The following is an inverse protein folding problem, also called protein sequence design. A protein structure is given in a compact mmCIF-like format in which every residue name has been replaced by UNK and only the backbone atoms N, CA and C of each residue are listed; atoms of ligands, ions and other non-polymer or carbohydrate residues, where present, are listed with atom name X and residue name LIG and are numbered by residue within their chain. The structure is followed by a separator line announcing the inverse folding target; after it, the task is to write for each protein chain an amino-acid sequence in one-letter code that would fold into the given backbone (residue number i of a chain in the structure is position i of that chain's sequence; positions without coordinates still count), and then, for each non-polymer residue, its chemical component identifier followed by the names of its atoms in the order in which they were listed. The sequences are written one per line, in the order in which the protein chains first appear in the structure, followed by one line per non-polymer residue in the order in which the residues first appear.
data_IF_201707633629
#
_entry.id   IF_201707633629
#
_cell.length_a   1.000
_cell.length_b   1.000
_cell.length_c   1.000
_cell.angle_alpha   90.00
_cell.angle_beta   90.00
_cell.angle_gamma   90.00
#
_symmetry.space_group_name_H-M   'P 1'
#
loop_
_entity.id
_entity.type
_entity.pdbx_description
1 polymer ?
#
# COMPACT_ATOMS: atom_id res chain seq x y z
N UNK A 1 22.09 -42.36 -31.17
CA UNK A 1 22.32 -41.37 -30.10
C UNK A 1 23.04 -40.36 -30.98
N UNK A 2 22.47 -38.87 -31.35
CA UNK A 2 22.78 -37.68 -31.66
C UNK A 2 22.19 -36.63 -30.72
N UNK A 3 23.79 -35.99 -30.61
CA UNK A 3 24.13 -34.54 -29.79
C UNK A 3 23.85 -33.44 -30.63
N UNK A 4 22.85 -32.65 -30.19
CA UNK A 4 22.91 -31.75 -30.81
C UNK A 4 23.27 -30.45 -30.25
N UNK A 5 24.12 -29.78 -30.92
CA UNK A 5 24.95 -28.93 -30.51
C UNK A 5 23.91 -27.11 -30.48
N UNK A 6 24.15 -26.68 -29.19
CA UNK A 6 23.45 -25.09 -28.75
C UNK A 6 23.89 -24.37 -29.67
N UNK A 7 23.57 -23.65 -30.76
CA UNK A 7 23.68 -22.21 -31.17
C UNK A 7 24.10 -21.15 -30.43
N UNK A 8 24.73 -20.45 -29.72
CA UNK A 8 25.55 -19.43 -29.36
C UNK A 8 24.58 -18.24 -30.32
N UNK A 9 24.09 -16.92 -29.51
CA UNK A 9 23.92 -15.76 -30.34
C UNK A 9 24.73 -14.97 -29.85
N UNK A 10 25.53 -14.79 -30.86
CA UNK A 10 26.25 -13.20 -30.76
C UNK A 10 25.19 -11.65 -30.50
N UNK A 11 25.82 -11.44 -29.79
CA UNK A 11 25.08 -9.83 -29.39
C UNK A 11 26.83 -9.03 -29.43
N UNK A 12 26.29 -7.84 -30.82
CA UNK A 12 26.80 -7.14 -31.14
C UNK A 12 26.40 -5.86 -30.10
N UNK A 13 27.36 -5.70 -28.69
CA UNK A 13 27.32 -4.08 -28.19
C UNK A 13 28.54 -3.32 -28.50
N UNK A 14 27.46 -2.55 -29.55
CA UNK A 14 28.80 -1.32 -29.79
C UNK A 14 28.87 -0.68 -28.62
N UNK A 15 29.92 -0.60 -27.92
CA UNK A 15 30.83 0.45 -27.35
C UNK A 15 31.10 1.24 -27.22
N UNK A 16 30.51 2.84 -27.28
CA UNK A 16 31.37 3.82 -27.33
C UNK A 16 32.44 4.20 -26.18
N UNK A 17 33.51 4.57 -27.16
CA UNK A 17 34.94 4.56 -25.80
C UNK A 17 34.48 5.95 -24.97
N UNK A 18 33.84 5.97 -23.58
CA UNK A 18 34.18 6.49 -22.94
C UNK A 18 35.48 6.64 -22.16
N UNK A 19 36.17 7.29 -22.15
CA UNK A 19 37.66 7.33 -21.76
C UNK A 19 37.36 7.24 -19.76
N UNK A 20 37.71 6.16 -19.43
CA UNK A 20 37.64 5.65 -18.03
C UNK A 20 38.89 5.73 -17.35
N UNK A 21 39.57 6.56 -16.57
CA UNK A 21 41.16 6.42 -16.17
C UNK A 21 41.20 5.38 -14.89
N UNK A 22 41.18 4.24 -14.99
CA UNK A 22 41.79 3.14 -14.47
C UNK A 22 42.41 3.58 -12.97
N UNK A 23 41.54 3.78 -11.90
CA UNK A 23 42.12 4.26 -10.84
C UNK A 23 42.58 2.65 -9.85
N UNK A 24 43.96 2.61 -10.45
CA UNK A 24 44.54 1.39 -9.44
C UNK A 24 44.31 1.60 -8.25
N UNK A 25 43.79 0.78 -7.16
CA UNK A 25 44.30 0.18 -6.13
C UNK A 25 45.09 0.18 -5.53
N UNK A 26 45.99 1.13 -4.79
CA UNK A 26 47.04 1.11 -3.96
C UNK A 26 46.68 0.26 -2.41
N UNK A 27 47.34 -0.76 -2.00
CA UNK A 27 47.07 -1.01 -0.54
C UNK A 27 47.84 0.40 0.56
N UNK A 28 47.18 0.75 1.25
CA UNK A 28 47.86 1.69 1.86
C UNK A 28 48.86 0.70 2.86
N UNK A 29 50.44 0.99 3.27
CA UNK A 29 51.05 0.30 4.39
C UNK A 29 50.54 0.16 5.42
N UNK A 30 50.29 -0.75 6.33
CA UNK A 30 49.43 -1.10 7.49
C UNK A 30 49.84 -0.34 8.73
N UNK A 31 49.58 0.27 9.46
CA UNK A 31 50.01 0.91 10.35
C UNK A 31 50.77 0.34 11.18
N UNK A 32 51.52 0.69 12.11
CA UNK A 32 52.72 0.48 13.06
C UNK A 32 51.56 0.30 14.07
N UNK A 33 51.25 -1.00 15.10
CA UNK A 33 50.32 -1.58 16.31
C UNK A 33 50.47 -1.00 16.85
N UNK A 34 49.48 0.03 16.96
CA UNK A 34 48.58 0.93 18.51
C UNK A 34 47.94 -0.07 18.89
N UNK A 35 47.85 -0.50 20.18
CA UNK A 35 47.00 -0.62 21.21
C UNK A 35 45.37 -0.79 20.88
N UNK A 36 44.28 -1.81 20.94
CA UNK A 36 43.34 -1.52 20.33
C UNK A 36 42.63 -0.66 21.47
N UNK A 37 41.34 0.86 21.24
CA UNK A 37 40.48 1.25 22.36
C UNK A 37 39.51 0.09 22.53
N UNK A 38 38.79 0.20 23.18
CA UNK A 38 37.75 -0.97 23.46
C UNK A 38 37.11 -0.65 23.08
N UNK A 39 36.19 -2.14 21.99
CA UNK A 39 35.96 -2.23 20.86
C UNK A 39 34.39 -1.98 21.22
N UNK A 40 33.95 -0.39 21.18
CA UNK A 40 32.68 -0.04 21.41
C UNK A 40 31.26 -1.13 20.62
N UNK A 41 32.21 -1.85 19.33
CA UNK A 41 31.42 -2.98 18.52
C UNK A 41 30.69 -3.73 19.48
N UNK A 42 31.97 -4.05 20.89
CA UNK A 42 31.43 -5.53 21.29
C UNK A 42 30.27 -4.87 22.39
N UNK A 43 30.36 -4.03 22.72
CA UNK A 43 29.49 -3.42 23.79
C UNK A 43 28.20 -3.18 23.37
N UNK A 44 27.90 -2.63 21.96
CA UNK A 44 26.49 -2.92 21.15
C UNK A 44 26.30 -4.31 20.43
N UNK A 45 27.16 -5.25 20.47
CA UNK A 45 27.10 -6.57 20.08
C UNK A 45 26.73 -7.20 21.07
N UNK A 46 26.81 -7.07 22.21
CA UNK A 46 26.35 -8.05 23.93
C UNK A 46 24.68 -8.37 23.78
N UNK A 47 24.82 -9.26 23.48
CA UNK A 47 23.59 -10.47 23.95
C UNK A 47 22.69 -10.20 24.44
N UNK A 48 22.78 -9.91 25.47
CA UNK A 48 22.53 -9.97 26.67
C UNK A 48 21.23 -7.99 26.53
N UNK A 49 22.10 -7.41 25.72
CA UNK A 49 21.00 -6.14 25.69
C UNK A 49 19.89 -6.48 24.23
N UNK A 50 20.52 -7.18 23.01
CA UNK A 50 19.37 -8.16 22.20
C UNK A 50 18.79 -8.96 22.25
N UNK A 51 19.08 -9.73 23.54
CA UNK A 51 17.62 -10.78 24.18
C UNK A 51 17.00 -10.44 25.70
N UNK A 52 16.96 -8.55 26.08
CA UNK A 52 16.69 -8.60 26.56
C UNK A 52 14.93 -9.06 27.15
N UNK A 53 14.41 -9.51 26.59
CA UNK A 53 13.21 -10.23 26.67
C UNK A 53 12.92 -11.57 27.75
N UNK A 54 14.10 -12.50 27.57
CA UNK A 54 14.55 -13.55 28.07
C UNK A 54 15.99 -13.97 29.33
N UNK A 55 15.37 -13.60 30.47
CA UNK A 55 16.74 -13.52 31.33
C UNK A 55 17.29 -15.51 30.92
N UNK A 56 18.80 -15.42 31.44
CA UNK A 56 19.56 -17.00 31.20
C UNK A 56 18.52 -17.57 32.00
N UNK A 57 18.12 -17.70 33.05
CA UNK A 57 17.84 -18.59 33.77
C UNK A 57 16.26 -19.29 33.26
N UNK A 58 15.59 -18.02 32.79
CA UNK A 58 14.36 -18.58 31.52
C UNK A 58 14.32 -19.21 30.56
N UNK A 59 15.59 -19.06 30.05
CA UNK A 59 16.19 -20.23 28.73
C UNK A 59 16.10 -21.65 29.29
N UNK A 60 16.75 -21.72 30.75
CA UNK A 60 16.59 -22.78 31.00
C UNK A 60 14.95 -24.12 31.44
N UNK A 61 14.30 -23.03 31.87
CA UNK A 61 12.89 -23.55 32.53
C UNK A 61 12.24 -23.72 31.07
N UNK A 62 12.90 -24.44 30.25
CA UNK A 62 12.41 -24.86 28.58
C UNK A 62 10.41 -24.97 27.91
N UNK A 63 9.75 -25.51 29.32
CA UNK A 63 8.43 -26.06 28.53
C UNK A 63 7.45 -25.10 29.45
N UNK A 64 7.62 -25.27 30.76
CA UNK A 64 7.01 -24.31 32.26
C UNK A 64 6.82 -22.81 31.61
N UNK A 65 7.88 -22.30 31.39
CA UNK A 65 8.15 -20.96 31.44
C UNK A 65 7.27 -20.53 29.98
N UNK A 66 7.33 -20.83 28.79
CA UNK A 66 7.03 -20.80 27.59
C UNK A 66 5.46 -20.88 27.86
N UNK A 67 5.35 -21.64 28.14
CA UNK A 67 2.99 -21.95 28.38
C UNK A 67 2.83 -20.70 28.89
N UNK A 68 3.49 -20.78 30.28
CA UNK A 68 3.27 -19.48 31.21
C UNK A 68 2.76 -17.92 30.06
N UNK A 69 4.32 -17.67 29.20
CA UNK A 69 4.29 -16.48 28.93
C UNK A 69 3.19 -16.49 27.79
N UNK A 70 2.77 -17.39 27.07
CA UNK A 70 1.29 -17.53 25.73
C UNK A 70 0.31 -17.23 26.69
N UNK A 71 -0.23 -18.26 27.34
CA UNK A 71 -0.86 -17.54 28.48
C UNK A 71 -0.95 -15.88 29.16
N UNK A 72 0.30 -15.66 29.37
CA UNK A 72 0.53 -14.06 29.89
C UNK A 72 -0.07 -13.42 28.38
N UNK A 73 0.72 -13.18 26.97
CA UNK A 73 0.24 -12.66 26.20
C UNK A 73 -0.88 -13.01 26.10
N UNK A 74 -1.49 -13.87 25.78
CA UNK A 74 -3.54 -14.34 25.31
C UNK A 74 -4.44 -13.71 26.63
N UNK A 75 -3.64 -13.40 27.56
CA UNK A 75 -4.22 -12.22 28.69
C UNK A 75 -4.30 -11.06 28.08
N UNK A 76 -3.13 -10.59 28.44
CA UNK A 76 -2.59 -9.47 27.62
C UNK A 76 -3.73 -8.49 26.76
N UNK A 77 -3.51 -9.97 25.56
CA UNK A 77 -4.18 -9.47 24.01
C UNK A 77 -5.97 -9.06 24.26
N UNK A 78 -6.40 -10.16 25.21
CA UNK A 78 -7.80 -9.85 25.97
C UNK A 78 -8.10 -8.84 26.19
N UNK A 79 -7.19 -8.32 27.67
CA UNK A 79 -7.39 -7.10 27.63
C UNK A 79 -7.12 -5.54 26.55
N UNK A 80 -6.40 -5.66 25.99
CA UNK A 80 -5.95 -4.88 24.47
C UNK A 80 -7.48 -5.00 23.73
N UNK A 81 -8.01 -6.01 23.82
CA UNK A 81 -9.08 -6.28 22.33
C UNK A 81 -10.34 -5.69 23.41
N UNK A 82 -10.57 -6.02 24.46
CA UNK A 82 -11.72 -5.07 25.63
C UNK A 82 -11.34 -3.85 25.67
N UNK A 83 -10.61 -3.36 25.86
CA UNK A 83 -9.96 -1.46 26.01
C UNK A 83 -10.37 -1.09 24.32
N UNK A 84 -9.60 -2.00 23.26
CA UNK A 84 -10.05 -1.47 21.98
C UNK A 84 -11.98 -1.03 22.29
N UNK A 85 -12.64 -2.21 22.22
CA UNK A 85 -14.23 -2.48 22.05
C UNK A 85 -14.39 -0.87 22.86
N UNK A 86 -14.28 -0.87 23.77
CA UNK A 86 -14.68 0.09 24.70
C UNK A 86 -14.43 1.22 24.16
N UNK A 87 -13.69 1.59 23.32
CA UNK A 87 -13.24 3.39 22.70
C UNK A 87 -13.97 2.98 21.30
N UNK A 88 -13.83 2.07 20.82
CA UNK A 88 -14.57 2.06 19.08
C UNK A 88 -15.49 2.68 19.20
N UNK A 89 -15.68 3.89 18.32
CA UNK A 89 -17.02 4.85 18.23
C UNK A 89 -17.49 4.09 17.03
N UNK A 90 -16.73 2.87 15.79
CA UNK A 90 -17.70 3.11 14.88
C UNK A 90 -18.44 1.79 14.86
N UNK A 91 -19.65 2.10 14.13
CA UNK A 91 -20.83 1.19 14.16
C UNK A 91 -20.63 0.09 14.09
N UNK A 92 -19.78 -0.42 13.09
CA UNK A 92 -19.32 -1.55 12.01
C UNK A 92 -18.37 -2.50 12.86
N UNK A 93 -17.11 -1.85 13.32
CA UNK A 93 -16.32 -2.47 14.14
C UNK A 93 -17.30 -3.56 15.54
N UNK A 94 -18.38 -2.88 15.70
CA UNK A 94 -19.05 -3.87 16.86
C UNK A 94 -19.62 -5.58 16.56
N UNK A 95 -19.33 -6.54 17.44
CA UNK A 95 -19.56 -7.62 16.90
C UNK A 95 -18.83 -8.18 16.30
N UNK A 96 -17.65 -8.04 16.39
CA UNK A 96 -16.61 -8.58 14.79
C UNK A 96 -16.49 -8.54 13.72
N UNK A 97 -17.45 -7.07 13.62
CA UNK A 97 -17.76 -6.69 11.82
C UNK A 97 -16.70 -5.89 11.30
N UNK A 98 -16.71 -6.33 10.26
CA UNK A 98 -15.17 -5.88 9.18
C UNK A 98 -14.96 -4.49 9.22
N UNK A 99 -16.01 -3.95 10.09
CA UNK A 99 -15.61 -2.35 10.00
C UNK A 99 -16.39 -1.41 8.37
N UNK A 100 -16.91 -2.25 7.39
CA UNK A 100 -17.94 -1.36 6.60
C UNK A 100 -18.98 -2.02 6.96
N UNK A 101 -20.00 -1.09 6.08
CA UNK A 101 -21.61 -1.12 6.16
C UNK A 101 -21.70 -2.65 5.30
N UNK A 102 -22.53 -3.72 5.66
CA UNK A 102 -22.78 -4.67 5.17
C UNK A 102 -23.24 -4.27 3.69
N UNK A 103 -22.31 -4.85 2.50
CA UNK A 103 -22.98 -4.53 1.16
C UNK A 103 -24.02 -5.60 1.06
N UNK A 104 -25.10 -4.88 0.91
CA UNK A 104 -26.47 -5.67 0.27
C UNK A 104 -26.08 -6.45 -0.91
N UNK A 105 -26.77 -7.96 -0.86
CA UNK A 105 -26.82 -8.42 -1.86
C UNK A 105 -27.10 -7.71 -3.24
N UNK A 106 -25.88 -7.00 -3.93
CA UNK A 106 -26.21 -6.60 -5.25
C UNK A 106 -26.90 -7.16 -6.71
N UNK A 107 -28.24 -7.40 -6.18
CA UNK A 107 -28.97 -7.40 -6.90
C UNK A 107 -28.80 -6.28 -8.46
N UNK A 108 -28.46 -6.71 -9.54
CA UNK A 108 -28.21 -6.39 -10.71
C UNK A 108 -29.31 -5.29 -11.12
N UNK A 109 -29.99 -3.99 -10.37
CA UNK A 109 -30.81 -2.88 -11.08
C UNK A 109 -29.79 -2.29 -12.02
N UNK A 110 -30.12 -1.63 -12.37
CA UNK A 110 -29.64 -0.70 -13.52
C UNK A 110 -29.51 0.30 -13.21
N UNK A 111 -29.34 0.53 -11.68
CA UNK A 111 -28.99 1.33 -10.98
C UNK A 111 -27.99 2.30 -11.03
N UNK A 112 -27.43 3.52 -11.61
CA UNK A 112 -26.44 4.62 -11.49
C UNK A 112 -26.01 4.44 -9.64
N UNK A 113 -24.79 4.76 -10.37
CA UNK A 113 -23.78 4.22 -8.54
C UNK A 113 -24.14 5.18 -7.86
N UNK A 114 -24.86 4.86 -6.39
CA UNK A 114 -25.38 5.19 -5.34
C UNK A 114 -24.53 6.24 -4.45
N UNK A 115 -22.99 6.64 -5.57
CA UNK A 115 -22.19 7.66 -5.19
C UNK A 115 -22.35 8.75 -5.68
N UNK A 116 -23.75 9.37 -6.94
CA UNK A 116 -24.35 9.96 -6.79
C UNK A 116 -24.95 10.65 -5.90
N UNK A 117 -24.33 11.56 -5.05
CA UNK A 117 -24.77 12.50 -4.16
C UNK A 117 -25.66 13.91 -5.28
N UNK A 118 -27.30 13.69 -5.45
CA UNK A 118 -27.53 14.56 -6.24
C UNK A 118 -28.33 13.89 -7.30
N UNK A 119 -28.91 15.04 -8.42
CA UNK A 119 -29.90 15.11 -9.93
C UNK A 119 -28.98 14.10 -10.76
N UNK A 120 -27.65 13.93 -10.54
CA UNK A 120 -26.75 13.17 -11.29
C UNK A 120 -26.96 14.22 -12.85
N UNK A 121 -27.34 15.68 -12.53
CA UNK A 121 -27.12 16.60 -13.94
C UNK A 121 -28.58 16.78 -14.38
N UNK A 122 -29.58 16.28 -13.98
CA UNK A 122 -30.89 15.60 -14.30
C UNK A 122 -31.54 17.27 -14.66
N UNK A 123 -31.89 17.76 -13.73
CA UNK A 123 -32.22 19.89 -13.59
C UNK A 123 -31.58 20.08 -14.43
N UNK A 124 -30.25 20.36 -14.67
CA UNK A 124 -29.54 21.19 -15.85
C UNK A 124 -29.48 20.34 -17.07
N UNK A 125 -30.33 19.06 -17.59
CA UNK A 125 -30.91 18.15 -18.99
C UNK A 125 -32.45 19.04 -19.29
N UNK A 126 -32.51 19.17 -18.13
CA UNK A 126 -34.27 19.56 -18.04
C UNK A 126 -34.04 21.00 -18.52
N UNK A 127 -33.85 21.94 -17.84
CA UNK A 127 -33.55 23.59 -18.14
C UNK A 127 -32.75 23.63 -19.27
N UNK A 128 -31.73 22.92 -19.89
CA UNK A 128 -31.35 23.08 -21.06
C UNK A 128 -32.23 22.69 -22.35
N UNK A 129 -33.15 21.79 -21.91
CA UNK A 129 -34.06 21.90 -23.01
C UNK A 129 -34.99 22.93 -22.81
N UNK A 130 -35.64 23.38 -21.75
CA UNK A 130 -36.27 24.25 -21.81
C UNK A 130 -35.93 25.70 -22.52
N UNK A 131 -34.52 26.09 -22.17
CA UNK A 131 -33.55 27.07 -22.68
C UNK A 131 -34.09 26.98 -24.79
N UNK A 132 -33.84 25.64 -25.29
CA UNK A 132 -33.80 25.76 -26.49
C UNK A 132 -35.39 25.75 -26.90
N UNK A 133 -36.16 25.31 -26.24
CA UNK A 133 -37.54 25.34 -26.86
C UNK A 133 -38.16 26.70 -26.87
N UNK A 134 -37.67 27.76 -25.75
CA UNK A 134 -37.95 29.31 -25.87
C UNK A 134 -37.48 29.83 -26.70
N UNK A 135 -36.07 29.18 -26.99
CA UNK A 135 -35.51 30.23 -28.35
C UNK A 135 -35.80 29.49 -29.37
N UNK A 136 -36.27 28.37 -29.68
CA UNK A 136 -37.11 28.43 -31.25
C UNK A 136 -38.36 28.52 -31.33
N UNK A 137 -38.80 28.64 -30.21
CA UNK A 137 -40.24 29.31 -30.26
C UNK A 137 -40.14 31.27 -30.19
N UNK A 138 -39.24 31.90 -29.55
CA UNK A 138 -38.85 32.88 -30.27
C UNK A 138 -38.38 33.08 -31.82
N UNK A 139 -37.76 32.66 -31.80
CA UNK A 139 -36.83 32.60 -33.39
C UNK A 139 -37.69 32.40 -34.60
N UNK A 140 -38.77 31.54 -34.51
CA UNK A 140 -39.48 30.59 -35.01
C UNK A 140 -38.40 29.33 -35.53
N UNK A 141 -37.29 29.09 -35.15
CA UNK A 141 -36.46 27.62 -35.98
C UNK A 141 -36.71 26.31 -35.19
N UNK A 142 -36.13 25.68 -35.76
CA UNK A 142 -36.50 24.15 -35.43
C UNK A 142 -35.97 23.96 -34.20
N UNK A 143 -36.35 23.25 -32.99
CA UNK A 143 -35.39 22.87 -31.51
C UNK A 143 -33.77 23.03 -31.96
N UNK A 144 -33.48 21.24 -33.53
CA UNK A 144 -32.58 20.57 -33.42
C UNK A 144 -31.54 21.93 -34.32
N UNK A 145 -32.26 22.87 -34.69
CA UNK A 145 -30.93 24.16 -35.41
C UNK A 145 -30.62 24.31 -34.22
N UNK A 146 -31.10 25.10 -33.46
CA UNK A 146 -30.85 25.74 -32.42
C UNK A 146 -30.35 24.60 -30.85
N UNK A 147 -30.10 23.71 -31.24
CA UNK A 147 -29.22 22.55 -30.32
C UNK A 147 -27.93 22.36 -31.04
N UNK A 148 -27.90 22.37 -32.43
CA UNK A 148 -26.69 22.32 -33.40
C UNK A 148 -25.64 23.18 -32.80
N UNK A 149 -26.33 24.86 -33.24
CA UNK A 149 -26.05 26.07 -33.23
C UNK A 149 -25.08 25.92 -31.25
N UNK A 150 -25.60 25.29 -30.26
CA UNK A 150 -25.59 25.52 -29.35
C UNK A 150 -24.23 24.58 -28.43
N UNK A 151 -25.10 23.35 -28.86
CA UNK A 151 -23.99 22.27 -28.64
C UNK A 151 -23.28 21.53 -29.59
N UNK A 152 -23.88 21.68 -31.11
CA UNK A 152 -22.98 20.69 -31.98
C UNK A 152 -21.79 21.37 -32.09
N UNK A 153 -20.58 20.31 -32.44
CA UNK A 153 -19.09 20.06 -32.68
C UNK A 153 -18.89 19.79 -33.67
#
# INVERSE_FOLDING_TARGET
KSKKHKKEKDRKSSSNHSDSDEIEWVEAPAPPKAEKPKDERQEWMNEELFVSTLSREEMKSGNSSRERKRLAQEKQQEKEEAIKQARELNPHWKNNGSGLPEQEPKVESLHLPSSSVGDGGYAYLKKAYLRIQEQSQREGRSMEEVAVERWGV
#
